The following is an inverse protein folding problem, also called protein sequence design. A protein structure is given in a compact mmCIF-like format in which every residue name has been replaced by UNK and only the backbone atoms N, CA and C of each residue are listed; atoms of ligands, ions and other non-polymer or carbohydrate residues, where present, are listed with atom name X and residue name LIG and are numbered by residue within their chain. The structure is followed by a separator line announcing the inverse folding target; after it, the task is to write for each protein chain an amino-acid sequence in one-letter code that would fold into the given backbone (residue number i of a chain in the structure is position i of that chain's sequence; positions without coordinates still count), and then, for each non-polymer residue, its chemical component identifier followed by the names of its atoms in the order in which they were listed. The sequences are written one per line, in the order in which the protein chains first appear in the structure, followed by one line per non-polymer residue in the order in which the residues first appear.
data_IF_457396031220
#
_entry.id   IF_457396031220
#
_cell.length_a   1.000
_cell.length_b   1.000
_cell.length_c   1.000
_cell.angle_alpha   90.00
_cell.angle_beta   90.00
_cell.angle_gamma   90.00
#
_symmetry.space_group_name_H-M   'P 1'
#
loop_
_entity.id
_entity.type
_entity.pdbx_description
1 polymer ?
#
# COMPACT_ATOMS: atom_id res chain seq x y z
N UNK A 1 26.20 -38.35 29.65
CA UNK A 1 24.97 -37.88 28.92
C UNK A 1 24.18 -37.25 29.71
N UNK A 2 24.96 -35.62 29.12
CA UNK A 2 24.01 -34.36 30.05
C UNK A 2 22.51 -34.18 28.77
N UNK A 3 21.25 -34.17 29.72
CA UNK A 3 20.67 -33.69 28.98
C UNK A 3 20.14 -32.23 28.64
N UNK A 4 19.84 -32.48 27.10
CA UNK A 4 19.90 -31.04 26.69
C UNK A 4 18.44 -30.26 26.98
N UNK A 5 19.23 -28.97 27.61
CA UNK A 5 17.72 -28.20 28.39
C UNK A 5 17.05 -27.57 26.81
N UNK A 6 16.19 -27.90 26.79
CA UNK A 6 15.10 -27.61 25.20
C UNK A 6 14.57 -26.41 26.04
N UNK A 7 15.13 -25.01 26.14
CA UNK A 7 14.41 -23.86 26.55
C UNK A 7 13.73 -23.03 25.69
N UNK A 8 11.91 -23.81 26.08
CA UNK A 8 11.14 -22.97 25.44
C UNK A 8 11.08 -21.77 25.30
N UNK A 9 11.83 -20.96 24.64
CA UNK A 9 10.80 -19.52 24.77
C UNK A 9 9.40 -19.35 24.05
N UNK A 10 8.48 -18.99 25.36
CA UNK A 10 7.58 -18.38 25.02
C UNK A 10 7.77 -17.20 24.57
N UNK A 11 7.56 -16.83 23.30
CA UNK A 11 7.07 -16.12 22.48
C UNK A 11 5.57 -15.41 23.03
N UNK A 12 5.53 -14.98 23.75
CA UNK A 12 4.31 -13.86 23.72
C UNK A 12 4.36 -12.91 22.81
N UNK A 13 3.05 -13.59 22.30
CA UNK A 13 2.70 -13.05 20.78
C UNK A 13 2.33 -11.66 20.79
N UNK A 14 2.89 -10.71 20.42
CA UNK A 14 2.33 -9.46 20.50
C UNK A 14 1.12 -9.50 19.95
N UNK A 15 0.00 -8.92 20.73
CA UNK A 15 -1.51 -8.73 20.41
C UNK A 15 -1.71 -8.33 18.79
N UNK A 16 -0.55 -7.73 18.35
CA UNK A 16 -1.35 -6.35 17.66
C UNK A 16 -0.01 -7.05 16.48
N UNK A 17 -0.73 -6.78 15.59
CA UNK A 17 0.50 -6.62 13.95
C UNK A 17 0.48 -6.14 12.74
N UNK A 18 0.65 -5.19 12.46
CA UNK A 18 0.78 -3.87 11.50
C UNK A 18 1.28 -4.74 10.09
N UNK A 19 0.41 -4.53 9.15
CA UNK A 19 1.00 -5.02 7.83
C UNK A 19 0.97 -3.23 6.89
N UNK A 20 1.81 -3.93 5.72
CA UNK A 20 2.46 -2.92 4.88
C UNK A 20 1.26 -3.70 3.51
N UNK A 21 0.62 -2.85 2.86
CA UNK A 21 -0.38 -3.42 1.80
C UNK A 21 0.79 -3.37 0.43
N UNK A 22 1.39 -2.71 -0.17
CA UNK A 22 2.01 -2.36 -1.66
C UNK A 22 3.10 -3.65 -1.43
N UNK A 23 2.99 -4.69 -2.42
CA UNK A 23 4.69 -5.38 -2.24
C UNK A 23 4.66 -6.50 -1.17
N UNK A 24 3.66 -6.17 -0.16
CA UNK A 24 3.72 -7.17 1.56
C UNK A 24 2.47 -8.16 0.95
N UNK A 25 1.04 -7.68 1.22
CA UNK A 25 -0.42 -7.78 0.93
C UNK A 25 -0.25 -7.95 -0.43
N UNK A 26 -0.23 -7.12 -1.20
CA UNK A 26 -0.94 -7.07 -2.89
C UNK A 26 0.53 -7.36 -3.73
N UNK A 27 0.41 -8.03 -4.72
CA UNK A 27 1.88 -7.57 -5.98
C UNK A 27 0.88 -6.55 -6.68
N UNK A 28 0.97 -5.73 -6.29
CA UNK A 28 0.77 -4.15 -6.59
C UNK A 28 1.86 -3.33 -7.11
N UNK A 29 3.33 -3.27 -6.90
CA UNK A 29 4.29 -2.48 -7.62
C UNK A 29 4.19 -2.28 -9.34
N UNK A 30 3.55 -3.63 -10.00
CA UNK A 30 3.91 -3.03 -11.86
C UNK A 30 2.60 -2.79 -12.03
N UNK A 31 1.39 -2.54 -11.29
CA UNK A 31 0.32 -1.94 -11.68
C UNK A 31 0.42 -0.06 -11.23
N UNK A 32 1.36 0.06 -10.10
CA UNK A 32 1.69 1.74 -10.04
C UNK A 32 2.14 2.06 -11.85
N UNK A 33 3.55 1.44 -12.12
CA UNK A 33 4.09 1.62 -13.47
C UNK A 33 2.93 2.03 -14.30
N UNK A 34 1.87 0.44 -14.68
CA UNK A 34 0.59 0.93 -15.23
C UNK A 34 -0.22 2.29 -15.67
N UNK A 35 -0.42 2.55 -14.02
CA UNK A 35 -1.33 3.71 -14.05
C UNK A 35 -0.95 4.99 -14.31
N UNK A 36 0.85 4.98 -14.35
CA UNK A 36 1.72 6.33 -14.54
C UNK A 36 1.45 6.58 -16.30
N UNK A 37 1.98 4.98 -16.93
CA UNK A 37 1.93 4.67 -18.58
C UNK A 37 0.78 4.94 -18.83
N UNK A 38 -0.58 4.70 -18.66
CA UNK A 38 -1.83 4.89 -19.04
C UNK A 38 -2.20 6.31 -19.01
N UNK A 39 -1.81 6.97 -17.74
CA UNK A 39 -2.46 8.51 -17.78
C UNK A 39 -0.80 9.25 -18.97
N UNK A 40 -0.33 9.37 -18.63
CA UNK A 40 0.80 9.63 -19.45
C UNK A 40 0.73 9.40 -21.37
N UNK A 41 0.01 7.90 -21.50
CA UNK A 41 -0.19 7.75 -23.07
C UNK A 41 -1.88 8.80 -23.29
N UNK A 42 -2.30 8.86 -22.58
CA UNK A 42 -3.74 10.12 -22.75
C UNK A 42 -3.29 11.12 -23.51
N UNK A 43 -2.40 11.67 -22.86
CA UNK A 43 -1.99 13.04 -23.19
C UNK A 43 -0.60 12.95 -24.23
N UNK A 44 -0.51 12.15 -24.09
CA UNK A 44 1.29 11.79 -25.57
C UNK A 44 2.42 11.87 -24.77
N UNK A 45 2.47 11.88 -23.61
CA UNK A 45 3.69 12.40 -22.51
C UNK A 45 4.30 10.87 -22.42
N UNK A 46 5.95 11.47 -21.81
CA UNK A 46 6.34 9.66 -21.56
C UNK A 46 7.09 10.16 -20.32
N UNK A 47 7.76 9.18 -19.74
CA UNK A 47 8.23 9.65 -18.43
C UNK A 47 10.06 8.67 -18.28
N UNK A 48 10.57 9.33 -18.15
CA UNK A 48 12.02 8.75 -18.26
C UNK A 48 12.57 7.99 -16.63
N UNK A 49 13.60 6.57 -16.60
CA UNK A 49 13.44 5.89 -15.97
C UNK A 49 14.00 6.76 -14.62
N UNK A 50 14.78 7.86 -14.73
CA UNK A 50 15.35 8.48 -13.26
C UNK A 50 13.81 9.29 -12.63
N UNK A 51 12.94 9.88 -13.34
CA UNK A 51 11.87 10.34 -13.69
C UNK A 51 10.98 9.36 -12.65
N UNK A 52 10.58 8.16 -13.70
CA UNK A 52 9.86 7.06 -12.41
C UNK A 52 10.65 6.78 -11.02
N UNK A 53 11.52 6.47 -11.18
CA UNK A 53 12.20 6.33 -9.52
C UNK A 53 11.83 7.29 -8.82
N UNK A 54 11.72 8.45 -9.00
CA UNK A 54 11.29 9.42 -8.17
C UNK A 54 10.24 9.89 -7.77
N UNK A 55 9.16 9.28 -8.80
CA UNK A 55 7.69 9.02 -8.76
C UNK A 55 7.15 8.04 -7.82
N UNK A 56 7.93 7.12 -7.50
CA UNK A 56 7.47 6.00 -6.62
C UNK A 56 7.94 6.27 -5.23
N UNK A 57 8.44 7.09 -4.79
CA UNK A 57 8.48 8.06 -3.19
C UNK A 57 7.51 9.13 -3.26
N UNK A 58 7.04 9.42 -4.42
CA UNK A 58 5.63 10.90 -4.62
C UNK A 58 4.51 10.19 -3.47
N UNK A 59 3.92 11.11 -2.59
CA UNK A 59 2.25 10.72 -2.89
C UNK A 59 1.42 11.25 -4.16
N UNK A 60 0.29 11.02 -4.41
CA UNK A 60 -0.60 11.16 -5.27
C UNK A 60 -0.53 12.35 -5.84
N UNK A 61 -0.62 13.59 -4.73
CA UNK A 61 -0.33 15.22 -4.87
C UNK A 61 0.74 15.29 -5.41
N UNK A 62 2.06 14.72 -4.78
CA UNK A 62 3.19 14.83 -5.61
C UNK A 62 3.76 14.51 -7.07
N UNK A 63 2.88 13.15 -7.69
CA UNK A 63 2.87 12.51 -8.68
C UNK A 63 2.06 13.40 -9.37
N UNK A 64 0.82 14.31 -9.40
CA UNK A 64 0.02 15.12 -10.11
C UNK A 64 1.01 16.19 -10.24
N UNK A 65 1.35 17.26 -9.46
CA UNK A 65 2.72 18.56 -9.27
C UNK A 65 3.69 17.59 -10.36
N UNK A 66 4.48 16.75 -10.22
CA UNK A 66 5.10 16.37 -11.39
C UNK A 66 4.72 16.07 -12.77
N UNK A 67 3.25 15.23 -12.48
CA UNK A 67 2.84 15.05 -13.60
C UNK A 67 2.54 16.24 -14.98
N UNK A 68 1.92 17.44 -13.73
CA UNK A 68 1.21 18.72 -14.36
C UNK A 68 3.19 20.15 -14.84
N UNK A 69 3.66 19.86 -14.06
CA UNK A 69 4.80 20.91 -14.46
C UNK A 69 5.82 20.69 -14.80
N UNK A 70 6.14 19.08 -14.54
CA UNK A 70 7.47 18.87 -15.38
C UNK A 70 7.56 18.36 -16.93
N UNK A 71 6.17 17.35 -16.88
CA UNK A 71 5.57 16.15 -17.78
C UNK A 71 4.60 17.12 -19.09
N UNK A 72 4.52 18.27 -18.43
CA UNK A 72 3.51 19.38 -19.36
C UNK A 72 1.79 18.62 -19.46
N UNK A 73 1.59 17.84 -18.56
CA UNK A 73 0.15 17.27 -18.39
C UNK A 73 -0.56 18.51 -18.66
N UNK A 74 -1.96 18.84 -19.39
CA UNK A 74 -2.62 19.90 -19.70
C UNK A 74 -3.78 19.61 -18.47
N UNK A 75 -3.61 19.35 -17.40
CA UNK A 75 -4.40 19.45 -16.46
C UNK A 75 -4.18 20.13 -15.12
N UNK A 76 -5.17 20.64 -14.14
CA UNK A 76 -4.78 20.97 -13.34
C UNK A 76 -4.29 20.03 -11.77
N UNK A 77 -3.19 20.48 -11.33
CA UNK A 77 -2.95 19.50 -10.41
C UNK A 77 -4.15 18.58 -9.49
N UNK A 78 -5.24 19.15 -8.81
CA UNK A 78 -6.06 18.15 -8.19
C UNK A 78 -7.01 17.22 -9.40
N UNK A 79 -7.26 17.91 -10.87
CA UNK A 79 -8.07 17.07 -11.84
C UNK A 79 -6.99 15.61 -12.10
N UNK A 80 -5.19 16.40 -12.03
CA UNK A 80 -4.62 15.01 -12.29
C UNK A 80 -4.76 13.66 -10.94
N UNK A 81 -4.67 14.40 -9.82
CA UNK A 81 -4.62 13.60 -8.72
C UNK A 81 -6.23 12.88 -8.48
N UNK A 82 -7.00 13.34 -8.75
CA UNK A 82 -7.68 12.50 -8.93
C UNK A 82 -8.32 11.52 -10.08
N UNK A 83 -7.61 11.67 -11.17
CA UNK A 83 -7.81 11.09 -12.19
C UNK A 83 -6.09 9.27 -12.31
N UNK A 84 -5.52 9.89 -11.28
CA UNK A 84 -4.23 9.52 -10.73
C UNK A 84 -5.17 8.17 -9.47
N UNK A 85 -5.67 8.90 -8.90
CA UNK A 85 -7.02 8.19 -7.95
C UNK A 85 -7.83 7.14 -8.57
N UNK A 86 -8.73 7.47 -9.35
CA UNK A 86 -9.35 6.74 -10.22
C UNK A 86 -8.38 5.83 -10.87
N UNK A 87 -7.21 5.62 -11.85
CA UNK A 87 -6.60 4.65 -12.25
C UNK A 87 -6.39 4.23 -11.59
N UNK A 88 -5.70 4.25 -10.22
CA UNK A 88 -5.44 3.28 -9.12
C UNK A 88 -6.23 2.71 -8.73
N UNK A 89 -7.20 2.92 -8.38
CA UNK A 89 -8.64 2.05 -8.17
C UNK A 89 -8.74 0.67 -9.02
N UNK A 90 -8.93 1.71 -10.46
CA UNK A 90 -8.82 0.40 -11.59
C UNK A 90 -8.07 -0.74 -11.67
N UNK A 91 -6.45 0.01 -11.28
CA UNK A 91 -5.32 -1.00 -10.97
C UNK A 91 -4.98 -2.02 -9.37
N UNK A 92 -5.88 -1.77 -8.64
CA UNK A 92 -6.14 -2.58 -7.71
C UNK A 92 -7.26 -3.37 -7.72
N UNK A 93 -8.10 -3.08 -8.37
CA UNK A 93 -9.39 -4.26 -8.68
C UNK A 93 -9.18 -5.10 -10.18
N UNK A 94 -8.19 -4.94 -10.99
CA UNK A 94 -8.17 -5.81 -11.87
C UNK A 94 -7.29 -6.44 -11.95
N UNK A 95 -5.46 -5.76 -11.50
CA UNK A 95 -4.82 -5.65 -12.19
C UNK A 95 -3.81 -6.25 -10.94
N UNK A 96 -4.12 -5.75 -9.69
CA UNK A 96 -3.35 -6.27 -8.48
C UNK A 96 -3.79 -7.83 -7.80
N UNK A 97 -2.91 -8.15 -7.75
CA UNK A 97 -3.29 -9.86 -6.64
C UNK A 97 -2.58 -10.00 -5.14
N UNK A 98 -3.57 -10.75 -4.65
CA UNK A 98 -2.94 -11.49 -3.30
C UNK A 98 -1.68 -11.62 -3.33
N UNK A 99 -0.86 -11.74 -2.56
CA UNK A 99 0.33 -12.57 -2.25
C UNK A 99 -0.23 -14.26 -1.63
N UNK A 100 0.59 -14.87 -2.42
CA UNK A 100 0.68 -16.57 -2.01
C UNK A 100 0.56 -16.41 -0.15
N UNK A 101 0.37 -17.25 0.55
CA UNK A 101 0.39 -17.14 2.08
C UNK A 101 -0.68 -16.02 2.30
N UNK A 102 -0.81 -15.38 2.27
CA UNK A 102 -1.42 -14.18 2.69
C UNK A 102 -2.78 -14.36 3.66
N UNK A 103 -3.85 -14.71 2.73
CA UNK A 103 -5.15 -15.12 3.64
C UNK A 103 -4.62 -16.54 4.89
N UNK A 104 -3.65 -17.11 4.44
CA UNK A 104 -3.57 -18.07 5.63
C UNK A 104 -2.97 -17.72 6.76
N UNK A 105 -2.04 -16.88 6.57
CA UNK A 105 -1.48 -15.85 7.59
C UNK A 105 -2.72 -15.39 8.63
N UNK A 106 -3.34 -14.45 7.77
CA UNK A 106 -4.08 -13.44 8.10
C UNK A 106 -4.71 -14.29 8.96
N UNK A 107 -5.71 -15.20 8.42
CA UNK A 107 -6.62 -16.20 8.86
C UNK A 107 -6.06 -16.97 10.36
N UNK A 108 -4.59 -17.60 10.47
CA UNK A 108 -4.07 -18.19 11.52
C UNK A 108 -4.06 -16.77 12.68
N UNK A 109 -3.75 -15.38 12.33
CA UNK A 109 -3.08 -14.78 13.55
C UNK A 109 -4.44 -14.59 13.47
N UNK A 110 -5.82 -14.19 13.20
CA UNK A 110 -6.74 -13.88 13.46
C UNK A 110 -7.55 -14.49 14.67
N UNK A 111 -7.50 -16.30 14.22
CA UNK A 111 -7.44 -17.41 15.17
C UNK A 111 -6.83 -17.08 16.59
N UNK A 112 -5.53 -16.93 16.19
CA UNK A 112 -4.88 -16.47 17.70
C UNK A 112 -5.52 -15.11 18.42
N UNK A 113 -5.96 -14.28 17.88
CA UNK A 113 -6.59 -13.05 18.91
C UNK A 113 -5.63 -12.18 18.27
N UNK A 114 -5.35 -11.95 17.21
CA UNK A 114 -4.23 -10.93 17.39
C UNK A 114 -5.08 -10.22 16.05
N UNK A 115 -4.87 -8.64 17.04
CA UNK A 115 -5.94 -7.69 16.19
C UNK A 115 -4.37 -6.38 14.88
N UNK A 116 -4.92 -6.58 13.85
CA UNK A 116 -4.19 -6.22 12.39
C UNK A 116 -4.94 -5.16 12.04
N UNK A 117 -3.95 -4.52 11.75
CA UNK A 117 -4.16 -3.29 10.83
C UNK A 117 -3.15 -3.13 9.89
N UNK A 118 -3.45 -2.03 8.72
CA UNK A 118 -2.86 -1.70 8.11
C UNK A 118 -1.49 -0.43 7.91
N UNK A 119 -0.62 -0.05 7.28
CA UNK A 119 -0.02 1.01 7.64
C UNK A 119 0.54 1.21 5.96
N UNK A 120 0.41 2.23 5.23
CA UNK A 120 0.82 1.95 3.88
C UNK A 120 1.11 3.39 3.32
N UNK A 121 2.31 3.59 2.14
CA UNK A 121 2.14 4.95 1.54
C UNK A 121 1.00 5.29 0.66
N UNK A 122 0.13 4.47 0.94
CA UNK A 122 -1.55 4.74 -0.36
C UNK A 122 -1.81 5.71 0.86
N UNK A 123 -2.93 6.42 0.25
CA UNK A 123 -4.36 6.98 0.95
C UNK A 123 -4.87 6.14 1.08
N UNK A 124 -5.48 6.36 2.28
CA UNK A 124 -6.95 5.66 3.11
C UNK A 124 -8.09 5.07 2.61
N UNK A 125 -8.73 6.16 1.65
CA UNK A 125 -9.58 5.28 0.41
C UNK A 125 -9.07 4.19 -0.83
N UNK A 126 -7.75 4.74 -0.74
CA UNK A 126 -7.26 3.57 -2.02
C UNK A 126 -6.90 2.44 -1.07
N UNK A 127 -6.74 2.37 -0.27
CA UNK A 127 -6.03 1.07 0.67
C UNK A 127 -7.27 0.33 0.91
N UNK A 128 -8.60 1.07 1.33
CA UNK A 128 -9.71 0.27 1.68
C UNK A 128 -10.22 -0.40 0.28
N UNK A 129 -9.73 0.65 -0.85
CA UNK A 129 -11.06 -0.29 -1.77
C UNK A 129 -10.16 -1.45 -2.79
N UNK A 130 -8.53 -1.28 -2.26
CA UNK A 130 -7.95 -2.35 -2.57
C UNK A 130 -7.89 -3.82 -1.72
N UNK A 131 -8.05 -3.29 -0.52
CA UNK A 131 -8.24 -4.86 0.34
C UNK A 131 -9.55 -5.26 0.18
N UNK A 132 -10.85 -4.22 -0.02
CA UNK A 132 -12.27 -4.52 -0.17
C UNK A 132 -12.57 -5.82 -1.39
N UNK A 133 -11.89 -5.51 -2.66
CA UNK A 133 -11.40 -5.75 -3.84
C UNK A 133 -11.18 -7.42 -3.90
N UNK A 134 -10.20 -7.33 -2.97
CA UNK A 134 -9.43 -8.66 -2.90
C UNK A 134 -10.01 -9.54 -1.41
N UNK A 135 -11.07 -9.14 -0.76
CA UNK A 135 -11.81 -9.37 0.36
C UNK A 135 -10.71 -9.42 1.84
N UNK A 136 -10.09 -8.96 1.61
CA UNK A 136 -8.70 -8.75 2.84
C UNK A 136 -9.17 -8.00 4.05
N UNK A 137 -10.30 -6.67 3.59
CA UNK A 137 -10.45 -5.77 4.45
C UNK A 137 -11.18 -6.49 6.12
N UNK A 138 -11.78 -7.35 5.66
CA UNK A 138 -12.30 -8.14 7.15
C UNK A 138 -11.10 -8.72 8.13
N UNK A 139 -10.01 -9.11 7.37
CA UNK A 139 -8.77 -8.40 8.49
C UNK A 139 -8.48 -7.66 9.34
N UNK A 140 -8.47 -6.49 8.91
CA UNK A 140 -8.50 -5.48 9.56
C UNK A 140 -9.22 -4.70 10.02
N UNK A 141 -8.31 -3.85 11.39
CA UNK A 141 -9.33 -2.71 11.91
C UNK A 141 -9.49 -1.34 11.83
N UNK A 142 -8.49 -1.38 11.15
CA UNK A 142 -8.35 0.05 10.54
C UNK A 142 -6.95 0.17 9.32
N UNK A 143 -6.82 1.38 8.92
CA UNK A 143 -5.63 1.56 7.82
C UNK A 143 -5.28 3.13 8.05
N UNK A 144 -3.59 3.11 8.43
CA UNK A 144 -2.85 4.11 8.50
C UNK A 144 -2.15 4.63 7.39
N UNK A 145 -2.42 5.98 6.81
CA UNK A 145 -1.82 6.10 5.35
C UNK A 145 -1.26 7.68 5.50
N UNK A 146 -0.30 7.45 4.53
CA UNK A 146 0.87 8.53 4.33
C UNK A 146 0.62 9.82 4.22
N UNK A 147 -0.86 10.56 4.40
CA UNK A 147 -1.16 11.60 5.04
C UNK A 147 -1.08 11.93 6.64
N UNK A 148 -1.19 10.93 7.47
CA UNK A 148 -0.55 10.97 8.89
C UNK A 148 0.19 11.73 8.88
N UNK A 149 0.12 12.74 9.69
CA UNK A 149 1.28 13.66 10.05
C UNK A 149 2.31 13.10 11.23
N UNK A 150 2.00 11.92 11.43
CA UNK A 150 3.18 11.41 11.99
C UNK A 150 3.73 10.26 11.04
N UNK A 151 3.31 9.72 9.95
CA UNK A 151 3.50 8.76 8.84
C UNK A 151 3.95 7.30 9.28
N UNK A 152 3.93 6.60 8.53
CA UNK A 152 4.34 4.97 8.90
C UNK A 152 5.38 4.70 9.53
N UNK A 153 6.73 5.61 9.32
CA UNK A 153 8.26 5.30 10.46
C UNK A 153 8.21 5.59 11.79
N UNK A 154 6.76 5.90 12.07
CA UNK A 154 6.62 6.45 13.55
C UNK A 154 5.92 5.45 14.14
N UNK A 155 6.02 4.53 15.19
CA UNK A 155 5.57 3.44 15.37
C UNK A 155 4.40 3.59 16.68
N UNK A 156 4.59 4.90 17.27
CA UNK A 156 3.46 5.36 18.14
C UNK A 156 2.30 5.71 17.98
N UNK A 157 2.19 6.14 16.53
CA UNK A 157 0.70 6.39 15.91
C UNK A 157 -0.26 4.88 15.80
N UNK A 158 0.49 4.56 15.90
CA UNK A 158 -0.18 2.29 15.85
C UNK A 158 -0.59 1.92 17.42
N UNK A 159 -0.02 2.93 18.23
CA UNK A 159 -0.58 2.01 19.64
C UNK A 159 -1.62 2.98 20.31
N UNK A 160 -2.02 3.76 19.93
CA UNK A 160 -3.42 4.69 20.39
C UNK A 160 -4.23 4.34 19.52
#
# INVERSE_FOLDING_TARGET
MHPKTIVRYAVELTPYAIFDMDGTLLCSTGMWDHVTDRILAKYGKTITHEQRMANMTLTVEGTAAMFVQQLGVPLTEPECAELIRAEARYGYAQEATVKPGVEQVLAAMHARGVRMCVASGTETPLIEAALTSHGLMRWFEFAVDCKNPDGKKKPDVYLD
#
